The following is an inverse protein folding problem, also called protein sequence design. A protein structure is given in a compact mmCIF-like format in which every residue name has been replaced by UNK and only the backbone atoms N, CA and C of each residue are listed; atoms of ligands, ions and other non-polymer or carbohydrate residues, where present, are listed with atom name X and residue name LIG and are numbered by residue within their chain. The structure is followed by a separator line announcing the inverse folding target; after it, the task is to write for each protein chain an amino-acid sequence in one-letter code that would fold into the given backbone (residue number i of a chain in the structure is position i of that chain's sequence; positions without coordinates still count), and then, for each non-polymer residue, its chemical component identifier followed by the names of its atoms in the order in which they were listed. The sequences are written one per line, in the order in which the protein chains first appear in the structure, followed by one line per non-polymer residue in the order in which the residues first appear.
data_IF_211758451111
#
_entry.id   IF_211758451111
#
_cell.length_a   1.000
_cell.length_b   1.000
_cell.length_c   1.000
_cell.angle_alpha   90.00
_cell.angle_beta   90.00
_cell.angle_gamma   90.00
#
_symmetry.space_group_name_H-M   'P 1'
#
loop_
_entity.id
_entity.type
_entity.pdbx_description
1 polymer ?
#
# COMPACT_ATOMS: atom_id res chain seq x y z
N UNK A 1 -7.46 -19.80 49.33
CA UNK A 1 -6.29 -21.09 48.67
C UNK A 1 -6.00 -20.38 47.20
N UNK A 2 -6.11 -19.69 46.29
CA UNK A 2 -5.77 -18.85 45.89
C UNK A 2 -4.96 -19.29 44.31
N UNK A 3 -5.64 -20.02 43.86
CA UNK A 3 -5.63 -21.12 42.41
C UNK A 3 -5.31 -19.09 41.56
N UNK A 4 -4.07 -18.60 40.92
CA UNK A 4 -3.53 -17.75 40.19
C UNK A 4 -3.40 -18.98 39.08
N UNK A 5 -3.61 -18.93 38.28
CA UNK A 5 -3.21 -20.06 36.85
C UNK A 5 -2.50 -18.77 35.99
N UNK A 6 -1.25 -18.67 36.72
CA UNK A 6 -0.21 -18.89 35.64
C UNK A 6 -0.39 -18.18 34.27
N UNK A 7 -1.46 -17.98 33.37
CA UNK A 7 -1.59 -17.94 31.77
C UNK A 7 -0.13 -17.82 31.62
N UNK A 8 0.37 -18.43 30.75
CA UNK A 8 1.48 -18.45 30.09
C UNK A 8 1.15 -17.22 29.03
N UNK A 9 1.90 -16.22 28.83
CA UNK A 9 1.63 -15.19 28.11
C UNK A 9 1.88 -16.17 26.51
N UNK A 10 1.02 -16.05 25.90
CA UNK A 10 0.85 -16.75 24.49
C UNK A 10 1.78 -15.70 23.98
N UNK A 11 2.09 -15.84 23.24
CA UNK A 11 2.88 -14.48 21.80
C UNK A 11 2.06 -14.01 21.30
N UNK A 12 1.54 -12.70 21.48
CA UNK A 12 0.80 -12.28 20.98
C UNK A 12 1.82 -11.67 19.06
N UNK A 13 1.12 -12.28 18.28
CA UNK A 13 1.74 -12.07 16.59
C UNK A 13 0.66 -11.25 15.38
N UNK A 14 1.32 -10.13 15.66
CA UNK A 14 0.51 -9.16 14.75
C UNK A 14 1.61 -9.19 13.21
N UNK A 15 0.59 -10.07 12.53
CA UNK A 15 1.78 -10.46 11.17
C UNK A 15 0.68 -9.87 10.07
N UNK A 16 -0.16 -8.83 10.18
CA UNK A 16 -0.91 -8.26 9.22
C UNK A 16 -0.45 -6.92 8.90
N UNK A 17 0.64 -6.27 8.48
CA UNK A 17 1.21 -4.89 8.74
C UNK A 17 0.98 -4.88 7.13
N UNK A 18 0.42 -5.31 6.28
CA UNK A 18 0.36 -4.85 4.85
C UNK A 18 -1.04 -4.05 4.99
N UNK A 19 -2.18 -4.57 6.01
CA UNK A 19 -3.28 -4.19 6.25
C UNK A 19 -3.48 -2.70 6.83
N UNK A 20 -2.58 -2.37 8.01
CA UNK A 20 -2.43 -1.53 8.56
C UNK A 20 -1.07 -1.68 9.55
N UNK A 21 -0.02 -0.69 9.99
CA UNK A 21 0.41 -0.88 10.94
C UNK A 21 0.47 0.07 12.42
N UNK A 22 0.91 -0.87 13.60
CA UNK A 22 0.62 -0.02 15.04
C UNK A 22 1.74 1.43 14.72
N UNK A 23 0.57 2.77 15.19
CA UNK A 23 1.12 3.66 15.26
C UNK A 23 2.82 3.64 16.09
N UNK A 24 3.49 4.55 15.55
CA UNK A 24 4.33 4.73 16.28
C UNK A 24 4.72 5.56 17.27
N UNK A 25 5.04 5.78 18.60
CA UNK A 25 5.16 6.10 19.98
C UNK A 25 5.41 7.47 19.82
N UNK A 26 6.57 8.86 18.54
CA UNK A 26 6.35 9.59 17.88
C UNK A 26 4.87 10.15 17.38
N UNK A 27 4.45 8.84 16.08
CA UNK A 27 3.05 10.02 15.42
C UNK A 27 2.17 9.98 16.94
N UNK A 28 2.23 9.28 17.89
CA UNK A 28 1.01 9.60 18.82
C UNK A 28 1.30 10.45 19.66
N UNK A 29 2.49 10.66 19.68
CA UNK A 29 2.72 12.21 20.30
C UNK A 29 2.67 13.22 20.09
N UNK A 30 2.83 13.20 18.81
CA UNK A 30 2.79 14.43 17.75
C UNK A 30 1.28 14.87 17.59
N UNK A 31 0.03 13.31 17.17
CA UNK A 31 -1.43 13.85 16.82
C UNK A 31 -1.42 14.54 18.54
N UNK A 32 -1.28 14.19 20.15
CA UNK A 32 -1.75 14.29 20.91
C UNK A 32 -1.10 15.51 21.00
N UNK A 33 0.01 16.55 21.02
CA UNK A 33 0.52 17.24 20.95
C UNK A 33 -0.62 18.71 20.06
N UNK A 34 -0.94 18.11 19.16
CA UNK A 34 -1.43 19.00 17.53
C UNK A 34 -3.04 18.95 18.37
N UNK A 35 -3.52 18.19 18.94
CA UNK A 35 -4.29 18.86 19.59
C UNK A 35 -5.17 19.35 20.90
N UNK A 36 -3.98 19.12 21.48
CA UNK A 36 -4.23 20.03 22.79
C UNK A 36 -3.62 21.64 22.78
N UNK A 37 -2.33 21.55 22.07
CA UNK A 37 -1.49 23.04 21.90
C UNK A 37 -1.35 23.51 20.56
N UNK A 38 -1.35 22.47 19.44
CA UNK A 38 -1.71 23.65 18.27
C UNK A 38 -3.18 23.07 17.36
N UNK A 39 -4.30 23.72 18.19
CA UNK A 39 -5.47 23.32 17.19
C UNK A 39 -5.76 24.06 16.55
N UNK A 40 -5.39 25.27 16.43
CA UNK A 40 -5.86 25.89 15.04
C UNK A 40 -5.91 25.87 13.62
N UNK A 41 -6.71 26.57 12.81
CA UNK A 41 -7.15 26.57 11.57
C UNK A 41 -5.80 26.86 10.95
N UNK A 42 -5.35 25.75 10.16
CA UNK A 42 -4.03 26.71 9.33
C UNK A 42 -3.98 27.86 8.43
N UNK A 43 -5.58 28.04 7.76
CA UNK A 43 -5.69 28.60 6.55
C UNK A 43 -5.79 30.18 8.17
N UNK A 44 -5.92 30.19 9.03
CA UNK A 44 -6.74 31.51 9.63
C UNK A 44 -5.23 32.83 9.71
N UNK A 45 -5.32 33.87 9.64
CA UNK A 45 -3.90 34.79 9.64
C UNK A 45 -4.01 34.99 10.96
N UNK A 46 -4.48 34.63 12.05
CA UNK A 46 -3.72 34.83 13.47
C UNK A 46 -2.58 33.96 13.84
N UNK A 47 -2.18 34.12 15.12
CA UNK A 47 -1.13 33.33 15.41
C UNK A 47 -1.40 31.57 15.56
N UNK A 48 -2.31 31.39 16.09
CA UNK A 48 -2.81 30.28 16.33
C UNK A 48 -3.18 29.35 14.81
N UNK A 49 -2.91 30.04 14.10
CA UNK A 49 -3.35 29.54 12.47
C UNK A 49 -1.88 29.37 12.27
N UNK A 50 -0.89 30.00 12.53
CA UNK A 50 0.65 30.30 11.73
C UNK A 50 0.95 28.93 12.39
N UNK A 51 0.63 28.39 13.82
CA UNK A 51 1.10 27.71 14.40
C UNK A 51 1.01 26.23 13.58
N UNK A 52 0.12 26.16 13.41
CA UNK A 52 -1.18 24.73 12.57
C UNK A 52 -0.64 24.80 11.53
N UNK A 53 0.00 25.73 10.56
CA UNK A 53 0.62 25.95 9.05
C UNK A 53 1.56 25.56 9.18
N UNK A 54 2.68 25.48 10.41
CA UNK A 54 3.74 25.30 10.57
C UNK A 54 4.12 23.82 10.62
N UNK A 55 3.17 23.14 11.31
CA UNK A 55 3.31 22.10 11.17
C UNK A 55 2.52 21.19 10.41
N UNK A 56 1.99 21.67 9.71
CA UNK A 56 1.73 21.21 8.14
C UNK A 56 2.75 21.24 7.49
N UNK A 57 3.80 22.41 7.51
CA UNK A 57 4.68 22.47 6.45
C UNK A 57 5.86 21.35 7.06
N UNK A 58 6.32 21.58 8.30
CA UNK A 58 6.70 20.42 8.98
C UNK A 58 6.59 18.90 8.52
N UNK A 59 5.64 18.80 8.25
CA UNK A 59 5.32 17.61 8.00
C UNK A 59 5.69 16.81 6.31
N UNK A 60 5.32 18.16 5.48
CA UNK A 60 5.19 18.14 4.51
C UNK A 60 7.23 18.10 3.86
N UNK A 61 8.09 18.62 4.38
CA UNK A 61 9.60 18.81 4.83
C UNK A 61 9.53 17.17 4.77
N UNK A 62 9.26 16.90 6.18
CA UNK A 62 9.35 15.11 6.25
C UNK A 62 9.32 14.41 5.27
N UNK A 63 7.96 14.44 4.82
CA UNK A 63 7.36 13.64 2.87
C UNK A 63 8.89 13.95 1.96
N UNK A 64 9.09 15.23 1.74
CA UNK A 64 10.08 15.78 0.68
C UNK A 64 11.02 15.43 0.51
N UNK A 65 11.55 15.26 1.85
CA UNK A 65 13.04 14.38 1.96
C UNK A 65 13.01 13.38 1.78
N UNK A 66 12.24 12.50 2.83
CA UNK A 66 11.54 11.32 2.25
C UNK A 66 11.16 10.65 0.64
N UNK A 67 10.97 11.31 0.31
CA UNK A 67 10.60 11.14 -1.64
C UNK A 67 11.61 11.85 -2.72
N UNK A 68 12.64 12.58 -2.03
CA UNK A 68 13.17 13.26 -2.54
C UNK A 68 12.49 14.31 -3.60
N UNK A 69 11.77 14.92 -3.21
CA UNK A 69 10.86 15.66 -4.07
C UNK A 69 10.82 17.33 -3.56
N UNK A 70 10.52 18.39 -4.08
CA UNK A 70 10.01 19.45 -3.05
C UNK A 70 8.56 19.61 -2.23
N UNK A 71 8.86 20.23 -1.42
CA UNK A 71 7.64 20.32 -0.44
C UNK A 71 6.22 20.68 -0.88
N UNK A 72 6.48 21.68 -2.14
CA UNK A 72 5.11 22.06 -2.64
C UNK A 72 4.69 21.20 -3.58
N UNK A 73 5.48 20.03 -4.13
CA UNK A 73 4.66 18.83 -4.66
C UNK A 73 4.31 17.89 -3.99
N UNK A 74 3.65 17.65 -2.13
CA UNK A 74 3.18 17.18 -1.46
C UNK A 74 2.28 17.51 -1.11
N UNK A 75 0.98 16.73 -1.80
CA UNK A 75 -0.49 17.05 -1.26
C UNK A 75 -0.83 16.08 -0.35
N UNK A 76 -2.06 16.22 0.70
CA UNK A 76 -2.30 15.66 1.83
C UNK A 76 -3.57 14.87 1.83
N UNK A 77 -3.91 14.11 1.66
CA UNK A 77 -5.28 13.49 1.42
C UNK A 77 -5.73 13.05 2.98
N UNK A 78 -6.94 12.64 2.82
CA UNK A 78 -7.72 11.57 3.98
C UNK A 78 -7.37 9.98 4.24
N UNK A 79 -6.66 9.73 2.66
CA UNK A 79 -6.29 8.50 2.95
C UNK A 79 -5.67 8.20 1.59
N UNK A 80 -4.76 6.60 1.72
CA UNK A 80 -4.56 6.60 0.19
C UNK A 80 -4.96 6.11 -0.70
N UNK A 81 -6.42 5.91 -0.61
CA UNK A 81 -7.59 5.59 -1.23
C UNK A 81 -7.89 7.19 -1.91
N UNK A 82 -8.16 8.07 -1.02
CA UNK A 82 -8.04 9.47 -1.59
C UNK A 82 -6.85 10.03 -2.75
N UNK A 83 -5.58 9.92 -2.45
CA UNK A 83 -4.82 9.87 -3.40
C UNK A 83 -4.54 9.33 -4.72
N UNK A 84 -4.92 7.74 -4.51
CA UNK A 84 -4.93 6.80 -5.48
C UNK A 84 -6.07 7.68 -6.55
N UNK A 85 -7.52 7.78 -6.04
CA UNK A 85 -8.65 8.78 -7.20
C UNK A 85 -8.01 9.86 -7.18
N UNK A 86 -7.34 10.69 -6.58
CA UNK A 86 -7.01 12.70 -7.25
C UNK A 86 -5.91 12.34 -8.17
N UNK A 87 -5.13 11.41 -8.20
CA UNK A 87 -4.03 10.48 -9.13
C UNK A 87 -4.56 9.79 -10.36
N UNK A 88 -5.23 9.20 -9.76
CA UNK A 88 -6.04 8.27 -11.36
C UNK A 88 -7.52 9.49 -11.88
N UNK A 89 -8.13 9.58 -11.08
CA UNK A 89 -9.38 10.32 -11.72
C UNK A 89 -9.06 11.75 -12.29
N UNK A 90 -8.09 12.52 -10.90
CA UNK A 90 -7.74 13.92 -11.48
C UNK A 90 -6.38 13.88 -12.61
N UNK A 91 -5.91 12.70 -13.02
CA UNK A 91 -5.10 12.85 -14.22
C UNK A 91 -5.96 12.99 -15.53
N UNK A 92 -6.12 12.32 -15.87
CA UNK A 92 -7.25 11.55 -16.75
C UNK A 92 -8.49 12.73 -17.49
N UNK A 93 -9.19 13.20 -15.89
CA UNK A 93 -9.68 14.32 -16.59
C UNK A 93 -9.18 15.91 -17.14
N UNK A 94 -7.86 15.82 -16.20
CA UNK A 94 -7.41 17.25 -16.54
C UNK A 94 -6.59 17.01 -18.13
N UNK A 95 -6.10 15.40 -18.67
CA UNK A 95 -5.26 15.23 -20.11
C UNK A 95 -6.48 15.13 -21.23
N UNK A 96 -7.59 14.99 -20.48
CA UNK A 96 -8.94 14.15 -21.64
C UNK A 96 -8.83 15.03 -23.01
N UNK A 97 -7.97 16.03 -23.08
CA UNK A 97 -7.82 17.01 -24.39
C UNK A 97 -6.69 16.02 -25.63
N UNK A 98 -5.72 15.43 -24.62
CA UNK A 98 -4.97 14.64 -25.19
C UNK A 98 -4.74 13.15 -25.99
N UNK A 99 -6.42 13.03 -25.25
CA UNK A 99 -6.13 11.20 -25.51
C UNK A 99 -7.43 10.86 -24.80
N UNK A 100 -7.55 9.54 -24.46
CA UNK A 100 -8.49 9.06 -23.93
C UNK A 100 -8.23 7.42 -23.17
N UNK A 101 -6.85 6.72 -23.74
CA UNK A 101 -6.37 5.75 -22.95
C UNK A 101 -5.73 5.71 -21.86
N UNK A 102 -6.58 4.94 -20.93
CA UNK A 102 -6.03 4.76 -19.59
C UNK A 102 -5.38 3.38 -19.49
N UNK A 103 -3.74 3.31 -19.25
CA UNK A 103 -2.94 2.06 -19.00
C UNK A 103 -3.12 1.66 -17.49
N UNK A 104 -3.41 0.52 -16.85
CA UNK A 104 -3.26 0.25 -15.41
C UNK A 104 -2.57 -1.42 -15.27
N UNK A 105 -2.13 -1.32 -14.06
CA UNK A 105 -1.68 -2.91 -14.27
C UNK A 105 -3.08 -3.92 -13.69
N UNK A 106 -2.44 -5.24 -13.96
CA UNK A 106 -4.20 -5.57 -13.90
C UNK A 106 -4.15 -6.02 -11.99
N UNK A 107 -2.83 -6.34 -11.84
CA UNK A 107 -3.10 -6.30 -9.55
C UNK A 107 -3.05 -5.01 -8.78
N UNK A 108 -3.41 -3.94 -9.74
CA UNK A 108 -3.76 -2.63 -8.92
C UNK A 108 -4.71 -2.85 -7.66
N UNK A 109 -4.32 -1.99 -6.49
CA UNK A 109 -5.03 -2.10 -5.49
C UNK A 109 -6.60 -1.54 -6.30
N UNK A 110 -7.33 -2.19 -5.05
CA UNK A 110 -9.50 -1.57 -5.32
C UNK A 110 -9.14 -0.08 -5.35
N UNK A 111 -8.60 0.89 -4.96
CA UNK A 111 -8.26 2.36 -4.92
C UNK A 111 -8.74 2.84 -6.40
N UNK A 112 -7.19 2.16 -6.93
CA UNK A 112 -6.94 2.17 -8.85
C UNK A 112 -7.71 1.98 -9.78
N UNK A 113 -8.03 0.21 -9.10
CA UNK A 113 -8.96 -0.56 -10.19
C UNK A 113 -10.49 0.02 -10.56
N UNK A 114 -10.73 0.58 -9.18
CA UNK A 114 -12.35 1.08 -9.31
C UNK A 114 -12.34 2.58 -9.61
N UNK A 115 -11.24 3.15 -9.59
CA UNK A 115 -11.25 4.55 -10.15
C UNK A 115 -10.98 4.22 -11.81
N UNK A 116 -10.35 3.52 -12.12
CA UNK A 116 -9.86 3.08 -13.63
C UNK A 116 -11.78 2.43 -14.14
N UNK A 117 -12.13 1.65 -13.57
CA UNK A 117 -13.63 1.30 -13.36
C UNK A 117 -14.57 2.45 -13.89
N UNK A 118 -14.65 3.14 -13.40
CA UNK A 118 -15.20 4.51 -13.34
C UNK A 118 -14.79 5.15 -14.38
N UNK A 119 -13.71 5.69 -15.09
CA UNK A 119 -13.31 6.05 -16.07
C UNK A 119 -13.72 5.49 -17.19
N UNK A 120 -13.87 4.46 -17.35
CA UNK A 120 -14.24 3.39 -18.65
C UNK A 120 -15.90 3.78 -18.53
N UNK A 121 -16.26 3.84 -17.71
CA UNK A 121 -18.03 4.31 -17.47
C UNK A 121 -18.21 5.79 -18.04
N UNK A 122 -17.33 6.68 -18.08
CA UNK A 122 -17.13 8.05 -18.52
C UNK A 122 -16.63 7.92 -20.02
N UNK A 123 -16.14 6.80 -20.39
CA UNK A 123 -15.87 7.26 -22.26
C UNK A 123 -14.47 7.03 -22.34
N UNK A 124 -13.53 6.85 -21.38
CA UNK A 124 -12.07 6.39 -21.44
C UNK A 124 -12.06 4.91 -21.89
N UNK A 125 -10.84 4.39 -22.45
CA UNK A 125 -10.45 3.51 -23.27
C UNK A 125 -9.25 2.68 -21.81
N UNK A 126 -9.91 1.91 -21.33
CA UNK A 126 -9.10 1.25 -19.94
C UNK A 126 -8.43 0.19 -20.67
N UNK A 127 -7.12 0.21 -20.39
CA UNK A 127 -6.39 -0.93 -20.74
C UNK A 127 -5.42 -1.38 -19.96
N UNK A 128 -5.48 -3.01 -19.54
CA UNK A 128 -4.62 -3.24 -18.26
C UNK A 128 -3.88 -4.52 -18.81
N UNK A 129 -2.61 -4.02 -18.38
CA UNK A 129 -0.94 -4.99 -18.70
C UNK A 129 -1.47 -5.81 -17.36
N UNK A 130 -1.58 -7.20 -18.57
CA UNK A 130 -1.34 -8.20 -17.62
C UNK A 130 -0.06 -8.85 -17.10
N UNK A 131 -0.09 -9.60 -15.75
CA UNK A 131 0.76 -10.32 -15.16
C UNK A 131 0.91 -11.77 -15.11
N UNK A 132 2.52 -11.94 -15.20
CA UNK A 132 3.04 -13.22 -14.62
C UNK A 132 2.21 -14.13 -13.70
N UNK A 133 3.08 -15.23 -13.19
CA UNK A 133 2.24 -16.23 -12.27
C UNK A 133 2.56 -16.06 -10.58
N UNK A 134 3.63 -15.10 -11.07
CA UNK A 134 4.03 -14.16 -9.65
C UNK A 134 3.55 -12.89 -9.63
N UNK A 135 2.90 -12.37 -10.35
CA UNK A 135 2.28 -10.75 -10.07
C UNK A 135 2.63 -9.91 -10.69
N UNK A 136 4.04 -10.27 -11.29
CA UNK A 136 5.17 -9.37 -12.15
C UNK A 136 4.38 -8.55 -13.44
N UNK A 137 4.35 -7.30 -13.85
CA UNK A 137 3.59 -6.77 -15.32
C UNK A 137 4.69 -7.09 -16.11
N UNK A 138 3.57 -7.43 -17.51
CA UNK A 138 4.41 -7.94 -18.64
C UNK A 138 4.63 -6.31 -19.59
N UNK A 139 6.28 -5.93 -19.23
CA UNK A 139 6.55 -4.83 -19.98
C UNK A 139 6.23 -4.40 -21.57
N UNK A 140 6.74 -6.25 -22.32
CA UNK A 140 6.28 -5.93 -23.93
C UNK A 140 4.94 -5.63 -24.12
N UNK A 141 4.02 -5.71 -23.64
CA UNK A 141 2.33 -5.79 -23.34
C UNK A 141 2.23 -4.54 -22.72
N UNK A 142 3.29 -3.61 -22.07
CA UNK A 142 2.38 -2.62 -21.54
C UNK A 142 2.88 -1.27 -22.67
N UNK A 143 4.29 -1.95 -23.17
CA UNK A 143 4.77 -0.98 -24.48
C UNK A 143 4.06 -1.29 -25.92
N UNK A 144 3.14 -2.27 -25.74
CA UNK A 144 2.29 -2.25 -27.21
C UNK A 144 0.91 -1.63 -26.50
N UNK A 145 0.34 -1.72 -25.64
CA UNK A 145 -0.60 -0.45 -24.89
C UNK A 145 -0.18 0.77 -24.87
N UNK A 146 0.32 1.18 -24.77
CA UNK A 146 0.46 2.90 -24.52
C UNK A 146 1.19 3.03 -26.00
N UNK A 147 0.85 4.05 -26.45
CA UNK A 147 0.87 4.85 -27.67
C UNK A 147 0.58 6.68 -27.37
N UNK A 148 0.36 7.18 -28.03
CA UNK A 148 0.45 8.69 -28.58
C UNK A 148 -1.17 9.07 -27.76
N UNK A 149 -2.00 8.27 -27.52
CA UNK A 149 -3.40 8.99 -27.37
C UNK A 149 -3.95 8.78 -25.61
N UNK A 150 -2.64 7.70 -25.17
CA UNK A 150 -2.51 7.53 -23.91
C UNK A 150 -2.13 8.89 -23.00
N UNK A 151 -3.27 8.83 -21.86
CA UNK A 151 -2.82 10.18 -20.81
C UNK A 151 -2.59 9.85 -19.41
N UNK A 152 -2.82 8.29 -19.50
CA UNK A 152 -2.47 8.06 -17.58
C UNK A 152 -1.52 6.65 -17.90
N UNK A 153 -0.38 6.35 -17.25
CA UNK A 153 -0.09 4.91 -17.18
C UNK A 153 -0.43 4.58 -15.11
N UNK A 154 -0.58 3.66 -15.06
CA UNK A 154 -0.84 3.67 -13.21
C UNK A 154 -0.37 2.39 -12.61
N UNK A 155 0.44 1.89 -12.32
CA UNK A 155 0.96 0.78 -11.37
C UNK A 155 1.78 0.76 -10.31
N UNK A 156 1.32 -0.12 -9.52
CA UNK A 156 1.92 -0.22 -7.90
C UNK A 156 3.20 -0.71 -8.14
N UNK A 157 3.90 -0.12 -7.14
CA UNK A 157 5.33 -0.32 -6.97
C UNK A 157 5.62 -1.70 -5.94
N UNK A 158 4.80 -1.96 -5.43
CA UNK A 158 5.25 -3.46 -4.76
C UNK A 158 3.33 -3.67 -4.23
N UNK A 159 3.44 -4.63 -4.66
CA UNK A 159 1.52 -5.68 -4.93
C UNK A 159 1.58 -5.97 -2.93
N UNK A 160 0.43 -5.55 -2.96
CA UNK A 160 0.11 -6.04 -1.36
C UNK A 160 -0.30 -6.97 -1.11
N UNK A 161 -0.74 -7.96 -1.76
CA UNK A 161 -1.15 -9.38 -1.57
C UNK A 161 0.53 -10.21 -2.14
N UNK A 162 0.93 -10.30 -2.45
CA UNK A 162 2.07 -11.39 -3.31
C UNK A 162 3.71 -10.50 -2.88
N UNK A 163 3.37 -8.98 -2.73
CA UNK A 163 5.22 -8.81 -2.53
C UNK A 163 5.81 -8.66 -3.32
N UNK A 164 5.68 -8.76 -4.79
CA UNK A 164 5.67 -8.37 -6.12
C UNK A 164 6.28 -6.73 -5.95
N UNK A 165 7.69 -6.61 -6.51
CA UNK A 165 8.45 -5.62 -6.84
C UNK A 165 8.07 -5.14 -8.32
N UNK A 166 7.58 -4.22 -8.88
CA UNK A 166 7.18 -4.05 -9.89
C UNK A 166 8.07 -3.09 -10.72
N UNK A 167 8.88 -3.60 -11.97
CA UNK A 167 9.38 -2.79 -12.77
C UNK A 167 8.80 -1.39 -13.24
N UNK A 168 8.73 -0.58 -11.94
CA UNK A 168 7.90 0.38 -12.62
C UNK A 168 8.98 1.64 -13.40
N UNK A 169 10.40 1.17 -12.90
CA UNK A 169 11.31 2.47 -13.71
C UNK A 169 10.95 2.14 -15.15
N UNK A 170 10.83 0.60 -15.56
CA UNK A 170 11.02 0.87 -17.13
C UNK A 170 10.08 1.39 -18.12
N UNK A 171 8.69 2.11 -17.32
CA UNK A 171 7.59 2.74 -18.00
C UNK A 171 8.52 3.84 -18.47
N UNK A 172 8.97 4.59 -17.74
CA UNK A 172 9.12 5.98 -18.37
C UNK A 172 10.09 6.18 -19.52
N UNK A 173 10.85 5.18 -19.55
CA UNK A 173 12.17 5.00 -20.87
C UNK A 173 11.01 3.97 -22.24
N UNK A 174 9.81 3.74 -21.91
CA UNK A 174 8.79 3.30 -23.13
C UNK A 174 7.73 4.78 -23.03
N UNK A 175 7.52 5.32 -22.11
CA UNK A 175 6.35 6.69 -22.28
C UNK A 175 7.35 7.34 -23.33
N UNK A 176 8.56 7.41 -23.27
CA UNK A 176 9.30 8.42 -24.23
C UNK A 176 9.67 8.10 -25.60
N UNK A 177 9.68 6.31 -25.83
CA UNK A 177 10.23 6.03 -27.14
C UNK A 177 8.38 5.95 -28.04
N UNK A 178 7.11 5.59 -27.11
CA UNK A 178 6.49 5.76 -27.71
C UNK A 178 5.33 7.44 -27.94
N UNK A 179 6.29 8.20 -27.78
CA UNK A 179 5.58 9.67 -28.09
C UNK A 179 4.93 10.23 -26.91
N UNK A 180 4.42 9.19 -26.13
CA UNK A 180 3.23 9.58 -25.07
C UNK A 180 3.52 10.23 -24.13
N UNK A 181 2.04 11.54 -24.00
CA UNK A 181 2.01 12.68 -23.43
C UNK A 181 1.60 12.16 -21.99
N UNK A 182 1.34 10.48 -21.61
CA UNK A 182 0.59 10.15 -20.71
C UNK A 182 1.58 10.74 -19.15
N UNK A 183 0.72 11.12 -18.13
CA UNK A 183 1.61 10.88 -16.94
C UNK A 183 1.50 9.56 -16.26
N UNK A 184 2.51 9.12 -15.68
CA UNK A 184 3.14 8.30 -15.02
C UNK A 184 2.29 8.31 -13.34
N UNK A 185 1.96 7.39 -12.73
CA UNK A 185 0.86 7.52 -11.62
C UNK A 185 1.94 5.90 -11.28
N UNK A 186 2.40 6.27 -9.94
CA UNK A 186 2.93 5.21 -8.52
C UNK A 186 2.17 5.01 -7.68
N UNK A 187 1.48 3.80 -7.29
CA UNK A 187 1.10 3.71 -5.79
C UNK A 187 2.05 3.03 -5.29
N UNK A 188 2.76 3.95 -4.42
CA UNK A 188 4.02 3.47 -3.54
C UNK A 188 3.69 2.79 -1.78
N UNK A 189 2.60 3.19 -1.82
CA UNK A 189 1.59 2.66 -0.59
C UNK A 189 2.67 1.60 0.04
N UNK A 190 3.03 0.27 -0.28
CA UNK A 190 3.52 -0.63 0.32
C UNK A 190 5.01 -0.56 0.08
N UNK A 191 5.19 0.34 -0.91
CA UNK A 191 6.88 0.23 -0.86
C UNK A 191 7.53 1.49 0.02
N UNK A 192 6.78 2.47 0.09
CA UNK A 192 7.21 3.51 1.42
C UNK A 192 7.60 3.25 2.41
N UNK A 193 8.63 3.15 3.01
CA UNK A 193 9.26 2.89 4.37
C UNK A 193 9.73 1.26 4.25
N UNK A 194 9.68 0.78 3.30
CA UNK A 194 10.66 -0.44 2.89
C UNK A 194 11.64 -1.09 1.80
N UNK A 195 11.41 -0.11 0.53
CA UNK A 195 12.18 0.56 0.10
C UNK A 195 12.45 1.53 0.24
N UNK A 196 13.59 2.07 -0.79
CA UNK A 196 14.04 3.42 -1.15
C UNK A 196 13.12 3.88 -2.59
N UNK A 197 12.45 4.94 -1.89
CA UNK A 197 11.35 5.31 -2.73
C UNK A 197 11.73 7.06 -2.83
N UNK A 198 12.47 7.48 -4.58
CA UNK A 198 12.86 8.61 -4.86
C UNK A 198 11.55 8.46 -6.26
N UNK A 199 10.75 9.98 -6.22
CA UNK A 199 10.15 10.11 -7.38
C UNK A 199 10.75 10.06 -9.08
N UNK A 200 12.22 10.69 -8.86
CA UNK A 200 13.19 10.88 -9.79
C UNK A 200 13.44 9.52 -10.48
N UNK A 201 14.18 8.53 -9.45
CA UNK A 201 14.13 7.50 -9.75
C UNK A 201 13.23 6.66 -10.76
N UNK A 202 12.04 6.36 -10.06
CA UNK A 202 10.76 5.83 -10.60
C UNK A 202 10.47 6.61 -11.88
N UNK A 203 10.80 7.98 -12.21
CA UNK A 203 10.56 8.55 -13.30
C UNK A 203 8.90 8.92 -13.48
N UNK A 204 8.35 8.75 -11.64
CA UNK A 204 7.15 9.52 -11.78
C UNK A 204 6.47 10.81 -11.98
N UNK A 205 5.41 11.08 -12.58
CA UNK A 205 4.98 12.48 -12.04
C UNK A 205 3.96 12.57 -10.73
N UNK A 206 3.37 11.22 -10.44
CA UNK A 206 2.45 11.23 -9.23
C UNK A 206 2.46 10.19 -8.62
N UNK A 207 3.06 10.10 -7.01
CA UNK A 207 3.57 9.00 -6.10
C UNK A 207 2.33 9.17 -5.29
N UNK A 208 1.57 8.05 -4.94
CA UNK A 208 1.00 8.15 -3.55
C UNK A 208 1.35 7.15 -2.43
N UNK A 209 1.57 7.54 -1.23
CA UNK A 209 1.86 7.00 -0.09
C UNK A 209 0.49 7.33 1.05
N UNK A 210 0.62 6.66 2.15
CA UNK A 210 -0.12 5.90 3.34
C UNK A 210 0.78 5.79 4.91
N UNK A 211 -0.17 7.23 5.69
CA UNK A 211 0.59 7.19 6.63
C UNK A 211 0.37 5.90 7.37
N UNK A 212 -0.46 5.12 7.73
CA UNK A 212 -1.04 3.92 8.28
C UNK A 212 -0.15 2.41 8.13
N UNK A 213 0.52 2.99 6.58
CA UNK A 213 1.11 1.35 6.28
C UNK A 213 3.28 1.54 6.98
N UNK A 214 3.02 3.24 7.72
CA UNK A 214 4.75 3.20 7.59
C UNK A 214 4.53 3.90 9.45
N UNK A 215 3.94 3.26 10.25
CA UNK A 215 3.94 3.55 11.37
C UNK A 215 2.78 4.80 11.82
N UNK A 216 1.91 5.40 10.94
CA UNK A 216 1.72 6.32 11.03
C UNK A 216 -0.06 6.13 11.55
N UNK A 217 -0.68 7.26 11.13
CA UNK A 217 -2.33 7.42 11.65
C UNK A 217 -2.71 6.98 10.61
N UNK A 218 -3.89 5.99 10.75
CA UNK A 218 -5.29 5.90 9.57
C UNK A 218 -5.83 7.63 9.44
N UNK A 219 -6.61 7.78 8.48
CA UNK A 219 -7.57 9.27 8.20
C UNK A 219 -6.07 10.06 7.57
N UNK A 220 -5.62 10.11 6.80
CA UNK A 220 -4.49 10.70 6.37
C UNK A 220 -3.35 9.80 5.16
N UNK A 221 -3.44 10.37 4.17
CA UNK A 221 -2.11 9.84 3.35
C UNK A 221 -1.72 11.01 2.35
N UNK A 222 -0.61 11.02 1.39
CA UNK A 222 -0.30 11.84 0.61
C UNK A 222 -0.14 11.19 -0.64
N UNK A 223 -0.22 12.55 -1.94
CA UNK A 223 0.21 12.32 -2.86
C UNK A 223 1.45 13.19 -3.55
N UNK A 224 2.81 12.92 -4.09
CA UNK A 224 3.19 13.83 -4.92
C UNK A 224 2.87 14.21 -6.04
N UNK A 225 3.25 15.11 -6.23
CA UNK A 225 2.76 16.02 -7.46
C UNK A 225 3.66 16.63 -8.65
N UNK A 226 3.77 16.21 -9.50
CA UNK A 226 5.13 17.11 -10.14
C UNK A 226 5.02 18.22 -10.55
N UNK A 227 5.53 19.01 -10.38
CA UNK A 227 5.35 20.36 -11.15
C UNK A 227 5.13 20.80 -12.46
N UNK A 228 4.13 21.25 -12.47
CA UNK A 228 3.84 21.56 -13.71
C UNK A 228 2.40 20.44 -14.07
N UNK A 229 2.53 19.14 -13.56
CA UNK A 229 1.40 18.66 -13.44
C UNK A 229 -0.22 19.06 -12.81
N UNK A 230 -1.27 18.97 -13.97
CA UNK A 230 -2.20 19.63 -13.42
C UNK A 230 -3.35 18.31 -13.18
N UNK A 231 -3.85 18.43 -12.14
CA UNK A 231 -5.18 17.83 -11.57
C UNK A 231 -6.64 18.30 -11.81
N UNK A 232 -7.27 17.14 -12.07
CA UNK A 232 -8.74 17.96 -11.74
C UNK A 232 -9.51 17.34 -10.38
N UNK A 233 -9.62 18.17 -9.60
CA UNK A 233 -10.12 18.03 -8.49
C UNK A 233 -11.53 17.11 -7.89
N UNK A 234 -10.91 15.65 -7.43
CA UNK A 234 -12.07 14.89 -7.13
C UNK A 234 -13.16 15.47 -6.38
N UNK A 235 -12.95 16.47 -5.34
CA UNK A 235 -13.37 17.16 -4.65
C UNK A 235 -13.79 18.66 -4.73
N UNK A 236 -15.01 19.27 -4.45
CA UNK A 236 -15.02 20.57 -4.71
C UNK A 236 -15.03 21.47 -3.13
N UNK A 237 -14.55 22.77 -3.52
CA UNK A 237 -14.29 23.54 -2.12
C UNK A 237 -13.45 24.81 -2.14
N UNK A 238 -12.59 24.83 -1.19
CA UNK A 238 -11.88 25.55 -0.56
C UNK A 238 -10.13 25.55 -1.46
N UNK A 239 -9.46 26.59 -1.02
CA UNK A 239 -8.23 26.73 -1.42
C UNK A 239 -7.44 25.76 -1.11
N UNK A 240 -7.57 24.68 -0.39
CA UNK A 240 -6.48 23.50 0.71
C UNK A 240 -5.96 22.92 -0.51
N UNK A 241 -4.33 22.21 -0.14
CA UNK A 241 -3.75 21.74 -1.21
C UNK A 241 -3.87 22.54 -2.47
N UNK A 242 -3.78 23.59 -2.34
CA UNK A 242 -3.46 24.16 -3.58
C UNK A 242 -5.38 24.07 -4.82
N UNK A 243 -6.33 23.94 -3.83
CA UNK A 243 -7.09 23.42 -4.64
C UNK A 243 -7.84 22.12 -5.63
N UNK A 244 -6.91 21.22 -5.01
CA UNK A 244 -6.29 20.22 -5.91
C UNK A 244 -7.14 19.11 -4.48
N UNK A 245 -7.32 19.48 -3.51
CA UNK A 245 -7.76 18.29 -2.73
C UNK A 245 -8.28 19.24 -1.13
N UNK A 246 -9.10 20.19 -1.68
CA UNK A 246 -9.96 20.96 -0.65
C UNK A 246 -10.61 20.73 0.69
N UNK A 247 -10.79 21.19 1.76
CA UNK A 247 -11.14 20.74 3.10
C UNK A 247 -10.32 21.49 4.05
N UNK A 248 -10.82 21.50 5.63
CA UNK A 248 -10.06 21.78 6.37
C UNK A 248 -8.90 20.28 6.25
N UNK A 249 -7.25 20.87 6.99
CA UNK A 249 -6.34 20.11 7.40
C UNK A 249 -6.41 19.02 8.15
N UNK A 250 -6.44 17.88 8.49
CA UNK A 250 -6.39 17.18 9.77
C UNK A 250 -5.34 17.26 10.32
N UNK A 251 -4.99 18.55 10.80
CA UNK A 251 -3.49 18.94 11.71
C UNK A 251 -3.14 17.78 12.54
N UNK A 252 -3.65 17.11 13.25
CA UNK A 252 -3.52 15.73 14.40
C UNK A 252 -2.66 14.71 13.51
N UNK A 253 -3.49 14.09 12.42
CA UNK A 253 -3.15 12.86 11.45
C UNK A 253 -2.02 13.61 10.04
N UNK A 254 -1.56 14.59 10.11
CA UNK A 254 -0.49 15.15 9.22
C UNK A 254 0.49 15.40 10.61
N UNK A 255 0.98 15.99 11.39
CA UNK A 255 1.41 15.64 12.48
C UNK A 255 2.00 14.70 12.77
N UNK A 256 1.19 13.53 12.93
CA UNK A 256 1.66 12.02 13.31
C UNK A 256 2.28 11.49 11.93
N UNK A 257 1.53 11.84 10.97
CA UNK A 257 2.24 11.06 9.81
C UNK A 257 3.83 12.27 9.28
N UNK A 258 4.14 13.01 9.75
CA UNK A 258 5.18 13.82 9.39
C UNK A 258 5.99 12.81 10.44
N UNK A 259 5.61 12.93 11.87
CA UNK A 259 7.07 12.26 13.12
C UNK A 259 6.68 10.51 12.94
N UNK A 260 6.23 10.45 12.16
CA UNK A 260 6.42 8.78 11.82
C UNK A 260 7.32 8.57 10.62
N UNK A 261 6.53 9.50 9.97
CA UNK A 261 8.47 9.90 8.47
C UNK A 261 9.54 9.80 8.68
N UNK A 262 9.79 10.74 9.64
CA UNK A 262 10.95 11.42 10.48
C UNK A 262 11.14 9.98 11.57
N UNK A 263 10.57 9.55 12.19
CA UNK A 263 11.50 8.23 12.95
C UNK A 263 11.18 7.23 12.48
N UNK A 264 10.85 7.12 11.00
CA UNK A 264 11.04 6.08 9.85
C UNK A 264 12.50 5.36 10.26
N UNK A 265 12.82 3.65 9.98
CA UNK A 265 14.02 3.59 9.92
C UNK A 265 13.47 2.59 8.53
N UNK A 266 14.30 2.36 8.21
CA UNK A 266 14.16 1.29 6.78
C UNK A 266 15.71 0.48 7.22
N UNK A 267 15.64 -0.79 7.84
CA UNK A 267 16.21 -1.89 8.24
C UNK A 267 17.40 -2.63 7.30
N UNK A 268 18.23 -2.85 7.20
CA UNK A 268 18.81 -3.48 6.02
C UNK A 268 17.79 -4.66 5.64
N UNK A 269 17.84 -5.20 4.46
CA UNK A 269 16.76 -5.52 3.69
C UNK A 269 16.84 -7.03 3.70
N UNK A 270 18.31 -7.22 4.24
CA UNK A 270 18.54 -8.94 4.29
C UNK A 270 18.27 -9.41 5.72
N UNK A 271 18.23 -8.36 7.14
CA UNK A 271 17.81 -8.96 7.72
C UNK A 271 16.31 -8.97 7.40
N UNK A 272 15.19 -8.37 7.37
CA UNK A 272 14.14 -9.40 6.90
C UNK A 272 13.73 -10.17 6.09
N UNK A 273 14.90 -10.15 5.05
CA UNK A 273 15.15 -11.38 4.02
C UNK A 273 15.06 -12.67 4.93
N UNK A 274 16.30 -12.63 5.85
CA UNK A 274 16.89 -13.81 6.69
C UNK A 274 15.37 -14.44 7.66
N UNK A 275 14.46 -13.31 8.07
CA UNK A 275 13.06 -13.69 8.96
C UNK A 275 12.55 -14.57 7.71
N UNK A 276 12.15 -13.90 7.00
CA UNK A 276 11.12 -14.85 5.98
C UNK A 276 11.83 -15.65 5.20
N UNK A 277 12.86 -15.67 5.27
CA UNK A 277 13.28 -17.06 4.81
C UNK A 277 13.40 -18.32 5.53
N UNK A 278 13.96 -18.33 6.76
CA UNK A 278 13.82 -18.94 7.77
C UNK A 278 12.14 -19.37 8.05
N UNK A 279 11.05 -18.53 8.09
CA UNK A 279 9.37 -18.80 8.06
C UNK A 279 9.08 -19.51 6.63
N UNK A 280 9.70 -18.86 5.38
CA UNK A 280 9.29 -20.03 4.01
C UNK A 280 9.92 -20.82 4.02
N UNK A 281 11.30 -21.72 4.61
CA UNK A 281 11.89 -22.93 4.54
C UNK A 281 10.95 -23.76 5.98
N UNK A 282 10.39 -23.33 6.57
CA UNK A 282 9.58 -24.13 7.95
C UNK A 282 8.10 -24.60 6.84
N UNK A 283 7.70 -23.35 6.41
CA UNK A 283 6.67 -23.84 5.19
C UNK A 283 6.50 -24.53 4.22
N UNK A 284 7.73 -24.98 3.31
CA UNK A 284 7.81 -25.81 2.31
C UNK A 284 8.02 -26.83 2.86
N UNK A 285 8.52 -27.14 4.26
CA UNK A 285 8.54 -28.32 4.73
C UNK A 285 7.18 -28.81 4.65
N UNK A 286 5.87 -28.29 4.89
CA UNK A 286 4.65 -29.15 5.27
C UNK A 286 4.60 -29.10 3.49
N UNK A 287 3.42 -30.21 3.63
CA UNK A 287 3.45 -30.68 1.83
C UNK A 287 2.15 -30.07 1.50
N UNK A 288 1.19 -29.97 2.47
CA UNK A 288 0.19 -29.10 2.13
C UNK A 288 -0.03 -27.27 1.69
N UNK A 289 1.16 -26.87 1.97
CA UNK A 289 1.53 -25.58 1.63
C UNK A 289 2.14 -25.41 0.58
N UNK A 290 1.23 -24.48 -0.56
CA UNK A 290 1.90 -23.86 -1.29
C UNK A 290 2.08 -22.25 -1.45
N UNK A 291 3.52 -22.05 -2.03
CA UNK A 291 4.03 -20.53 -1.77
C UNK A 291 3.58 -19.96 -3.49
N UNK A 292 2.72 -18.54 -3.06
CA UNK A 292 2.04 -17.91 -4.23
C UNK A 292 3.23 -16.85 -4.37
N UNK A 293 3.89 -15.89 -3.73
CA UNK A 293 5.53 -15.00 -3.40
C UNK A 293 6.24 -15.40 -4.34
N UNK A 294 6.86 -14.68 -5.02
CA UNK A 294 7.89 -15.23 -5.93
C UNK A 294 9.27 -14.90 -4.79
N UNK A 295 10.62 -15.64 -5.10
CA UNK A 295 11.85 -15.60 -4.11
C UNK A 295 12.20 -14.52 -3.98
N UNK A 296 11.83 -13.51 -5.29
CA UNK A 296 12.14 -11.73 -5.73
C UNK A 296 11.72 -10.50 -4.36
N UNK A 297 10.35 -11.32 -4.13
CA UNK A 297 9.13 -10.82 -3.64
C UNK A 297 9.61 -10.00 -2.26
N UNK A 298 9.24 -8.91 -2.39
CA UNK A 298 9.62 -7.97 -1.23
C UNK A 298 9.32 -8.75 0.26
N UNK A 299 10.45 -9.28 0.88
CA UNK A 299 10.59 -9.82 2.29
C UNK A 299 9.46 -9.41 3.02
N UNK A 300 8.91 -8.77 2.95
CA UNK A 300 7.94 -7.99 4.13
C UNK A 300 6.10 -8.33 3.98
N UNK A 301 6.08 -9.34 2.80
CA UNK A 301 5.28 -9.96 2.33
C UNK A 301 5.31 -11.50 1.89
N UNK A 302 4.89 -12.20 2.72
CA UNK A 302 4.73 -13.90 2.12
C UNK A 302 3.30 -13.75 2.04
N UNK A 303 3.05 -14.92 0.97
CA UNK A 303 1.54 -15.22 0.24
C UNK A 303 1.79 -16.56 0.37
N UNK A 304 1.05 -17.38 0.98
CA UNK A 304 1.33 -19.19 0.74
C UNK A 304 -0.57 -19.36 0.48
N UNK A 305 -0.66 -20.33 0.04
CA UNK A 305 -2.09 -21.72 0.27
C UNK A 305 -1.99 -22.46 0.54
N UNK A 306 -3.15 -23.04 1.66
CA UNK A 306 -3.87 -24.11 1.69
C UNK A 306 -4.79 -24.76 0.74
N UNK A 307 -4.45 -25.69 0.03
CA UNK A 307 -5.33 -25.84 -1.45
C UNK A 307 -6.30 -27.09 -0.87
N UNK A 308 -7.98 -26.54 -0.42
CA UNK A 308 -8.69 -27.09 0.09
C UNK A 308 -9.37 -26.78 1.36
N UNK A 309 -8.54 -25.79 2.45
CA UNK A 309 -9.17 -25.02 2.93
C UNK A 309 -9.30 -23.85 2.93
N UNK A 310 -10.68 -23.47 3.30
CA UNK A 310 -10.95 -21.80 3.49
C UNK A 310 -10.65 -20.86 4.24
N UNK A 311 -9.76 -19.96 3.43
CA UNK A 311 -8.75 -19.24 4.52
C UNK A 311 -9.67 -18.56 5.40
N UNK A 312 -10.92 -18.14 5.09
CA UNK A 312 -11.27 -17.58 6.75
C UNK A 312 -11.46 -18.65 7.96
N UNK A 313 -11.81 -19.65 7.35
CA UNK A 313 -11.39 -20.93 8.27
C UNK A 313 -10.25 -21.04 9.15
N UNK A 314 -9.25 -20.74 8.45
CA UNK A 314 -7.74 -20.89 8.63
C UNK A 314 -7.29 -19.92 9.46
N UNK A 315 -7.71 -18.83 8.86
CA UNK A 315 -7.54 -17.55 9.81
C UNK A 315 -8.18 -17.16 11.30
N UNK A 316 -9.46 -17.93 11.19
CA UNK A 316 -10.24 -17.99 12.73
C UNK A 316 -9.22 -18.82 13.38
N UNK A 317 -8.83 -20.39 13.08
CA UNK A 317 -7.95 -20.84 13.68
C UNK A 317 -6.47 -20.29 14.01
N UNK A 318 -6.12 -19.33 13.93
CA UNK A 318 -5.16 -18.63 13.78
C UNK A 318 -4.72 -17.35 15.21
N UNK A 319 -6.03 -16.95 14.72
CA UNK A 319 -6.47 -15.68 15.49
C UNK A 319 -6.72 -16.25 17.15
N UNK A 320 -7.64 -17.44 17.20
CA UNK A 320 -8.02 -18.25 18.02
C UNK A 320 -6.20 -18.26 19.08
N UNK A 321 -5.58 -18.33 18.35
CA UNK A 321 -3.73 -18.64 18.98
C UNK A 321 -3.38 -17.63 18.92
N UNK A 322 -3.74 -16.12 19.09
CA UNK A 322 -3.18 -15.22 19.00
C UNK A 322 -2.43 -14.50 17.74
N UNK A 323 -2.39 -15.11 16.63
CA UNK A 323 -1.79 -14.87 15.21
C UNK A 323 -2.60 -13.80 14.51
N UNK A 324 -2.51 -13.26 13.94
CA UNK A 324 -3.27 -12.10 13.54
C UNK A 324 -2.38 -11.96 12.27
N UNK A 325 -3.17 -12.63 11.16
CA UNK A 325 -2.94 -12.27 9.44
C UNK A 325 -3.79 -12.03 8.95
N UNK A 326 -3.94 -12.04 7.20
CA UNK A 326 -4.92 -12.11 6.26
C UNK A 326 -4.83 -12.58 5.15
N UNK A 327 -5.91 -12.91 4.58
CA UNK A 327 -6.58 -13.60 3.59
C UNK A 327 -5.77 -13.06 1.85
N UNK A 328 -5.22 -11.74 2.13
CA UNK A 328 -4.79 -10.97 1.01
C UNK A 328 -5.86 -9.97 0.45
N UNK A 329 -7.05 -10.19 0.70
CA UNK A 329 -7.60 -9.00 0.03
C UNK A 329 -8.63 -9.01 1.33
N UNK A 330 -7.87 -8.09 2.46
CA UNK A 330 -9.00 -7.92 3.79
C UNK A 330 -10.19 -6.88 3.12
N UNK A 331 -10.60 -6.28 1.71
CA UNK A 331 -11.87 -5.43 1.76
C UNK A 331 -12.86 -6.99 0.30
N UNK A 332 -12.47 -7.83 0.85
CA UNK A 332 -13.60 -8.31 -0.56
C UNK A 332 -14.15 -9.67 0.49
N UNK A 333 -14.74 -9.20 1.15
CA UNK A 333 -15.84 -10.09 2.45
C UNK A 333 -16.71 -11.56 1.18
N UNK A 334 -16.29 -12.53 0.93
CA UNK A 334 -17.07 -13.56 0.03
C UNK A 334 -16.62 -13.49 -1.27
N UNK A 335 -15.85 -11.98 -1.73
CA UNK A 335 -15.33 -12.80 -3.24
C UNK A 335 -13.34 -13.11 -3.01
N UNK A 336 -12.97 -13.66 -4.15
CA UNK A 336 -11.70 -14.58 -4.59
C UNK A 336 -11.14 -13.23 -5.19
N UNK A 337 -9.82 -12.94 -4.61
CA UNK A 337 -8.54 -11.97 -4.75
C UNK A 337 -9.12 -11.56 -6.46
N UNK A 338 -8.95 -10.42 -6.77
CA UNK A 338 -8.57 -10.32 -8.30
C UNK A 338 -7.38 -10.51 -8.30
N UNK A 339 -6.28 -10.19 -7.70
CA UNK A 339 -4.58 -10.05 -7.44
C UNK A 339 -4.61 -11.42 -7.41
N UNK A 340 -4.81 -12.58 -6.83
CA UNK A 340 -4.34 -13.79 -7.24
C UNK A 340 -5.37 -14.44 -8.51
N UNK A 341 -6.42 -14.14 -8.81
CA UNK A 341 -7.03 -14.20 -10.13
C UNK A 341 -6.29 -13.79 -11.27
N UNK A 342 -5.86 -12.96 -11.26
CA UNK A 342 -4.80 -12.47 -12.56
C UNK A 342 -3.87 -12.88 -12.95
N UNK A 343 -3.31 -13.61 -11.75
CA UNK A 343 -2.03 -14.42 -12.03
C UNK A 343 -1.88 -15.86 -12.24
N UNK A 344 -3.31 -16.12 -12.83
CA UNK A 344 -3.71 -17.63 -12.63
C UNK A 344 -3.80 -18.69 -12.20
N UNK A 345 -3.61 -18.44 -10.72
CA UNK A 345 -3.60 -19.16 -9.49
C UNK A 345 -4.73 -20.11 -9.84
N UNK A 346 -5.15 -21.52 -9.44
CA UNK A 346 -6.19 -22.25 -9.10
C UNK A 346 -7.15 -21.71 -8.08
N UNK A 347 -8.23 -21.80 -8.55
CA UNK A 347 -9.35 -21.55 -7.47
C UNK A 347 -9.33 -21.87 -6.02
N UNK A 348 -8.92 -23.41 -5.62
CA UNK A 348 -8.08 -23.71 -4.75
C UNK A 348 -7.33 -23.22 -3.76
N UNK A 349 -6.46 -22.51 -4.66
CA UNK A 349 -5.48 -21.95 -4.36
C UNK A 349 -5.98 -20.27 -3.86
N UNK A 350 -6.70 -19.63 -4.67
CA UNK A 350 -7.38 -18.53 -4.03
C UNK A 350 -7.86 -18.60 -2.94
N UNK A 351 -8.96 -19.78 -2.81
CA UNK A 351 -10.01 -19.78 -1.35
C UNK A 351 -9.61 -20.11 -0.07
N UNK A 352 -7.67 -20.65 -0.30
CA UNK A 352 -7.10 -21.00 1.03
C UNK A 352 -5.79 -20.19 0.73
N UNK A 353 -5.49 -18.42 0.39
CA UNK A 353 -4.63 -18.03 0.43
C UNK A 353 -4.33 -17.30 1.54
N UNK A 354 -3.68 -17.10 2.57
CA UNK A 354 -3.41 -16.54 3.49
C UNK A 354 -1.75 -15.59 3.14
N UNK A 355 -1.82 -14.45 3.20
CA UNK A 355 -0.87 -13.21 3.58
C UNK A 355 -0.07 -13.45 5.37
N UNK A 356 1.08 -13.19 5.05
CA UNK A 356 1.88 -12.94 6.00
C UNK A 356 2.39 -11.76 5.95
N UNK A 357 2.20 -10.66 6.57
CA UNK A 357 3.37 -9.39 6.30
C UNK A 357 3.56 -8.83 7.34
N UNK A 358 5.33 -8.48 7.55
CA UNK A 358 6.26 -8.07 8.72
C UNK A 358 6.09 -6.94 8.36
N UNK A 359 7.09 -6.31 9.64
CA UNK A 359 7.26 -4.60 9.66
C UNK A 359 9.21 -4.72 10.29
N UNK A 360 9.63 -3.66 10.48
CA UNK A 360 10.60 -3.23 11.40
C UNK A 360 11.21 -4.34 12.39
N UNK A 361 9.89 -3.92 13.25
CA UNK A 361 9.52 -4.65 14.54
C UNK A 361 9.12 -6.08 14.76
N UNK A 362 9.18 -6.84 13.71
CA UNK A 362 8.90 -8.48 13.61
C UNK A 362 9.66 -8.96 14.25
N UNK A 363 10.14 -9.87 14.63
CA UNK A 363 10.33 -11.08 15.57
C UNK A 363 10.50 -12.62 14.96
N UNK A 364 11.40 -13.23 15.05
CA UNK A 364 11.23 -14.58 14.45
C UNK A 364 10.74 -15.21 15.84
N UNK A 365 10.26 -15.26 16.76
CA UNK A 365 9.43 -15.61 18.07
C UNK A 365 7.80 -15.73 17.28
N UNK A 366 7.61 -14.56 16.92
CA UNK A 366 6.32 -14.53 16.37
C UNK A 366 5.71 -15.14 14.94
N UNK A 367 6.86 -15.06 14.15
CA UNK A 367 6.76 -16.06 12.95
C UNK A 367 7.12 -17.72 13.63
N UNK A 368 7.80 -17.97 14.72
CA UNK A 368 7.74 -19.39 14.97
C UNK A 368 5.69 -19.65 15.40
N UNK A 369 5.63 -18.67 15.89
CA UNK A 369 4.33 -18.85 16.62
C UNK A 369 3.23 -19.11 15.80
N UNK A 370 3.22 -18.09 14.48
CA UNK A 370 2.68 -18.57 13.28
C UNK A 370 2.92 -19.58 12.54
N UNK A 371 4.14 -20.37 12.49
CA UNK A 371 4.07 -21.60 12.00
C UNK A 371 3.72 -22.67 12.50
N UNK A 372 3.72 -22.74 14.38
CA UNK A 372 3.29 -23.32 14.96
C UNK A 372 1.61 -23.27 14.90
N UNK A 373 0.87 -22.21 14.60
CA UNK A 373 -0.72 -22.32 14.47
C UNK A 373 -0.66 -22.79 13.11
N UNK A 374 -0.12 -22.69 11.89
CA UNK A 374 -0.81 -23.10 11.27
C UNK A 374 -0.28 -24.58 10.91
N UNK A 375 0.73 -25.15 11.31
CA UNK A 375 0.63 -26.43 11.81
C UNK A 375 -0.48 -26.79 12.20
N UNK A 376 -1.16 -26.63 13.67
CA UNK A 376 -2.06 -26.96 13.87
C UNK A 376 -3.08 -27.03 13.41
N UNK A 377 -3.38 -25.99 12.98
CA UNK A 377 -4.06 -25.82 11.94
C UNK A 377 -4.89 -26.51 10.97
N UNK A 378 -4.02 -26.90 10.16
CA UNK A 378 -3.43 -28.48 9.62
C UNK A 378 -4.27 -29.42 10.01
N UNK A 379 -3.53 -29.81 11.39
CA UNK A 379 -4.03 -30.79 11.73
C UNK A 379 -5.72 -31.26 12.65
N UNK A 380 -5.92 -29.80 12.46
CA UNK A 380 -7.79 -29.76 13.36
C UNK A 380 -8.84 -29.81 12.23
N UNK A 381 -7.91 -28.73 11.42
CA UNK A 381 -9.71 -28.66 10.62
C UNK A 381 -9.52 -29.79 8.87
N UNK A 382 -10.63 -30.00 9.33
CA UNK A 382 -11.62 -31.18 7.62
C UNK A 382 -10.91 -30.24 6.73
N UNK A 383 -10.20 -31.18 5.51
CA UNK A 383 -9.93 -30.67 4.48
C UNK A 383 -11.17 -30.65 3.70
N UNK A 384 -11.67 -29.69 3.24
CA UNK A 384 -12.97 -30.16 2.40
C UNK A 384 -12.60 -30.60 0.83
N UNK A 385 -12.44 -31.63 0.60
CA UNK A 385 -12.00 -32.40 -0.71
C UNK A 385 -12.80 -32.07 -1.76
#
# INVERSE_FOLDING_TARGET
MNFIMKRCRRVEAYLDNSATTRPCRAAAEAMLAAMETVWGNPSSLHQKGWEAQRLVRDAKDALAKALSCRPAEVLFTGSGTQANNLAVLGAAHAQKKKGNTVVVSAVEHPSVMKAAERLAQEGFDVQKIPVDRYGTIDLETAERLIDAGTVLVSVMKVNNELGTVEPVEALRPILRRKQSPALLHVDAVQAFGKLPVSVSRLGADLVTVSAHKVHGPKGVGALFVKTGVRLTPTVVGGEQEGGAFPGTEATPAIAGFGAAVKAMRIPPIEQIAALRDGFVSKLRALPQVMLNSGDDALPYIINFSLPGWRSDTVLNALSDRGVYVSSGSACARGHRSPVLTATGLDVRRIDGAIRVSLCDETTAAELDACFEAVRAAIATLRNKS
#
